data_IF_837797323065
#
_entry.id   IF_837797323065
#
_cell.length_a   1.000
_cell.length_b   1.000
_cell.length_c   1.000
_cell.angle_alpha   90.00
_cell.angle_beta   90.00
_cell.angle_gamma   90.00
#
_symmetry.space_group_name_H-M   'P 1'
#
loop_
_entity.id
_entity.type
_entity.pdbx_description
1 polymer ?
#
# COMPACT_ATOMS: atom_id res chain seq x y z
N UNK A 1 25.92 11.62 5.71
CA UNK A 1 24.83 12.70 5.91
C UNK A 1 24.50 13.46 4.78
N UNK A 2 25.63 14.08 3.68
CA UNK A 2 25.38 15.04 3.05
C UNK A 2 23.99 15.02 1.80
N UNK A 3 24.54 13.49 1.54
CA UNK A 3 23.31 12.75 0.62
C UNK A 3 21.72 12.62 0.90
N UNK A 4 21.70 12.76 2.37
CA UNK A 4 20.64 12.65 2.47
C UNK A 4 19.47 13.99 3.22
N UNK A 5 20.66 14.73 3.27
CA UNK A 5 20.11 16.37 3.10
C UNK A 5 19.54 16.94 2.02
N UNK A 6 20.56 16.78 0.79
CA UNK A 6 20.17 16.56 -0.44
C UNK A 6 18.86 16.36 -1.20
N UNK A 7 18.56 14.46 -0.56
CA UNK A 7 17.30 13.95 -0.77
C UNK A 7 16.33 14.80 -0.28
N UNK A 8 16.52 15.53 1.26
CA UNK A 8 15.49 16.56 1.47
C UNK A 8 15.54 17.26 1.03
N UNK A 9 16.12 17.98 0.51
CA UNK A 9 15.68 19.50 -0.19
C UNK A 9 15.44 19.00 -1.70
N UNK A 10 15.99 18.40 -2.34
CA UNK A 10 14.97 18.09 -3.73
C UNK A 10 13.93 17.51 -3.53
N UNK A 11 13.40 17.28 -2.61
CA UNK A 11 11.78 17.15 -2.09
C UNK A 11 11.32 17.74 -1.84
N UNK A 12 11.73 19.09 -1.17
CA UNK A 12 11.19 20.15 -0.38
C UNK A 12 11.04 21.31 -1.77
N UNK A 13 11.74 21.23 -2.77
CA UNK A 13 11.68 21.94 -3.72
C UNK A 13 10.55 21.19 -4.54
N UNK A 14 10.64 20.16 -5.34
CA UNK A 14 9.40 19.43 -5.42
C UNK A 14 7.90 19.61 -4.96
N UNK A 15 7.85 19.30 -3.62
CA UNK A 15 6.75 19.59 -3.26
C UNK A 15 6.25 21.05 -3.43
N UNK A 16 7.24 22.09 -3.13
CA UNK A 16 6.86 23.60 -2.99
C UNK A 16 6.73 23.90 -4.39
N UNK A 17 6.70 23.73 -5.67
CA UNK A 17 6.18 23.23 -6.87
C UNK A 17 4.76 22.89 -7.02
N UNK A 18 5.12 21.45 -6.54
CA UNK A 18 3.15 20.95 -6.62
C UNK A 18 2.53 21.54 -5.77
N UNK A 19 2.65 22.22 -4.41
CA UNK A 19 1.89 22.68 -3.83
C UNK A 19 1.57 24.06 -4.43
N UNK A 20 2.17 24.43 -5.04
CA UNK A 20 2.50 26.15 -5.99
C UNK A 20 1.40 25.48 -7.16
N UNK A 21 1.89 24.54 -8.09
CA UNK A 21 1.01 24.65 -9.31
C UNK A 21 -0.37 23.93 -9.13
N UNK A 22 -0.68 23.20 -8.11
CA UNK A 22 -1.75 22.76 -8.03
C UNK A 22 -2.68 21.76 -9.10
N UNK A 23 -1.66 21.45 -10.11
CA UNK A 23 -2.18 21.02 -11.67
C UNK A 23 -2.56 19.48 -11.00
N UNK A 24 -1.96 18.90 -10.48
CA UNK A 24 -2.23 17.17 -10.55
C UNK A 24 -2.79 17.15 -8.98
N UNK A 25 -3.35 18.01 -8.93
CA UNK A 25 -4.30 17.65 -7.15
C UNK A 25 -5.04 16.53 -7.39
N UNK A 26 -6.29 15.97 -8.14
CA UNK A 26 -6.73 15.46 -8.22
C UNK A 26 -6.49 13.80 -8.34
N UNK A 27 -5.26 13.49 -8.93
CA UNK A 27 -4.29 12.56 -9.24
C UNK A 27 -3.64 11.78 -8.02
N UNK A 28 -3.89 11.79 -6.93
CA UNK A 28 -2.71 12.01 -6.04
C UNK A 28 -3.28 12.15 -4.90
N UNK A 29 -3.33 10.98 -3.60
CA UNK A 29 -3.98 11.07 -2.63
C UNK A 29 -3.14 11.54 -1.79
N UNK A 30 -1.71 12.50 -2.05
CA UNK A 30 -1.11 13.36 -0.99
C UNK A 30 -1.66 14.24 -0.82
N UNK A 31 -2.42 15.18 -2.03
CA UNK A 31 -2.42 16.24 -2.10
C UNK A 31 -3.22 17.09 -1.07
N UNK A 32 -4.55 16.20 -0.86
CA UNK A 32 -5.00 16.96 0.39
C UNK A 32 -4.40 16.92 2.17
N UNK A 33 -2.98 16.00 1.82
CA UNK A 33 -2.05 16.59 3.03
C UNK A 33 -1.46 17.45 2.86
N UNK A 34 -0.73 17.73 1.49
CA UNK A 34 0.27 18.86 1.18
C UNK A 34 -0.37 20.34 0.36
N UNK A 35 -1.53 20.25 0.75
CA UNK A 35 -2.21 21.92 0.40
C UNK A 35 -2.34 22.21 2.12
N UNK A 36 -2.49 21.75 3.13
CA UNK A 36 -2.54 22.14 4.49
C UNK A 36 -1.30 22.56 5.01
N UNK A 37 0.27 22.60 4.42
CA UNK A 37 1.18 22.93 4.57
C UNK A 37 1.85 24.14 3.71
N UNK A 38 1.98 25.20 4.29
CA UNK A 38 3.23 26.57 3.36
C UNK A 38 4.36 26.06 4.16
N UNK A 39 5.30 25.72 5.18
CA UNK A 39 6.36 25.05 5.21
C UNK A 39 6.18 23.69 4.89
N UNK A 40 7.82 23.38 4.06
CA UNK A 40 8.33 22.02 4.44
C UNK A 40 9.18 21.59 5.45
N UNK A 41 8.68 21.18 6.62
CA UNK A 41 9.85 20.77 7.82
C UNK A 41 10.19 19.42 7.20
N UNK A 42 11.49 18.91 7.83
CA UNK A 42 11.84 17.33 7.11
C UNK A 42 10.61 16.66 7.79
N UNK A 43 9.94 16.66 9.01
CA UNK A 43 8.60 16.10 9.51
C UNK A 43 7.52 15.85 8.73
N UNK A 44 7.45 16.70 8.15
CA UNK A 44 6.04 17.05 6.75
C UNK A 44 6.93 16.15 5.35
N UNK A 45 8.14 16.15 5.26
CA UNK A 45 8.22 15.40 3.96
C UNK A 45 8.55 13.72 4.59
N UNK A 46 8.50 13.84 5.85
CA UNK A 46 8.50 12.36 6.66
C UNK A 46 7.28 11.91 6.09
N UNK A 47 5.96 12.49 6.75
CA UNK A 47 4.74 12.24 6.21
C UNK A 47 4.09 11.71 4.98
N UNK A 48 4.37 12.90 4.01
CA UNK A 48 3.73 12.56 2.69
C UNK A 48 4.65 12.21 1.82
N UNK A 49 6.38 11.73 2.57
CA UNK A 49 6.73 10.61 1.92
C UNK A 49 5.98 9.13 2.05
N UNK A 50 6.02 8.85 3.05
CA UNK A 50 5.15 7.74 3.63
C UNK A 50 3.56 7.69 3.21
N UNK A 51 2.86 9.18 3.12
CA UNK A 51 1.32 8.93 2.51
C UNK A 51 1.82 8.13 0.80
N UNK A 52 2.76 8.41 0.03
CA UNK A 52 3.03 8.29 -0.75
C UNK A 52 3.33 6.69 -1.46
N UNK A 53 2.05 6.28 -2.48
CA UNK A 53 2.00 4.88 -3.19
C UNK A 53 3.00 4.77 -3.86
N UNK A 54 3.32 5.67 -4.81
CA UNK A 54 4.00 5.70 -5.86
C UNK A 54 3.57 5.30 -7.15
N UNK A 55 2.44 6.04 -7.52
CA UNK A 55 1.35 5.41 -8.68
C UNK A 55 2.00 5.87 -9.81
N UNK A 56 3.10 6.96 -9.52
CA UNK A 56 3.29 8.09 -10.80
C UNK A 56 2.03 8.81 -11.49
N UNK A 57 0.75 8.88 -11.57
CA UNK A 57 -0.23 9.81 -12.06
C UNK A 57 0.14 10.57 -12.13
N UNK A 58 0.59 11.54 -10.88
CA UNK A 58 0.72 12.60 -10.64
C UNK A 58 2.05 13.49 -11.47
N UNK A 59 2.82 12.25 -12.13
CA UNK A 59 4.11 12.75 -12.67
C UNK A 59 3.70 12.48 -14.29
N UNK A 60 2.94 11.86 -14.59
CA UNK A 60 2.82 11.99 -15.93
C UNK A 60 1.16 12.98 -16.83
N UNK A 61 0.55 13.62 -15.66
CA UNK A 61 -0.07 14.58 -15.63
C UNK A 61 0.47 16.41 -15.84
N UNK A 62 2.05 16.17 -15.16
CA UNK A 62 3.20 17.21 -14.39
C UNK A 62 3.48 18.06 -16.02
N UNK A 63 3.07 19.37 -15.74
CA UNK A 63 3.56 20.48 -16.41
C UNK A 63 5.53 20.52 -16.46
N UNK A 64 6.01 20.23 -15.45
CA UNK A 64 7.36 20.66 -14.78
C UNK A 64 7.90 19.09 -14.41
N UNK A 65 7.20 18.07 -15.37
CA UNK A 65 8.16 17.08 -15.33
C UNK A 65 9.23 17.09 -16.59
N UNK A 66 10.29 16.16 -16.19
CA UNK A 66 11.49 16.23 -17.06
C UNK A 66 11.51 16.42 -18.85
N UNK A 67 11.81 16.94 -19.60
CA UNK A 67 13.16 17.85 -19.34
C UNK A 67 13.24 19.15 -19.00
N UNK A 68 12.19 19.37 -18.38
CA UNK A 68 11.70 20.76 -17.96
C UNK A 68 12.99 21.40 -17.02
N UNK A 69 13.32 22.37 -16.65
CA UNK A 69 14.18 23.01 -15.91
C UNK A 69 13.91 22.87 -14.85
N UNK A 70 12.60 22.88 -13.90
CA UNK A 70 12.40 22.06 -12.65
C UNK A 70 12.49 20.83 -12.57
N UNK A 71 12.52 19.87 -13.57
CA UNK A 71 12.82 18.52 -13.33
C UNK A 71 11.74 17.75 -11.83
N UNK A 72 10.48 18.26 -12.32
CA UNK A 72 10.21 17.69 -10.88
C UNK A 72 9.54 15.68 -10.97
N UNK A 73 9.79 15.19 -9.91
CA UNK A 73 9.66 14.06 -10.23
C UNK A 73 9.34 13.72 -8.80
N UNK A 74 7.60 13.70 -8.53
CA UNK A 74 7.53 13.98 -6.67
C UNK A 74 7.82 12.33 -6.47
N UNK A 75 7.04 11.04 -7.08
CA UNK A 75 7.55 9.98 -6.68
C UNK A 75 8.55 9.61 -6.14
N UNK A 76 9.79 9.65 -6.77
CA UNK A 76 11.06 9.45 -7.23
C UNK A 76 11.51 10.23 -5.90
N UNK A 77 11.18 11.50 -6.01
CA UNK A 77 11.76 12.02 -4.34
C UNK A 77 11.11 12.08 -3.45
N UNK A 78 9.96 11.47 -3.10
CA UNK A 78 9.30 11.11 -2.29
C UNK A 78 9.37 9.65 -1.67
N UNK A 79 9.87 9.04 -2.73
CA UNK A 79 10.42 7.48 -2.44
C UNK A 79 11.65 7.88 -2.07
N UNK A 80 12.43 8.30 -2.48
CA UNK A 80 14.11 8.69 -1.74
C UNK A 80 14.04 8.81 0.04
N UNK A 81 13.01 10.19 -0.07
CA UNK A 81 12.73 10.11 1.48
C UNK A 81 12.23 8.88 2.39
N UNK A 82 10.89 8.23 1.45
CA UNK A 82 11.04 7.16 2.32
C UNK A 82 11.51 6.38 2.76
N UNK A 83 12.52 5.58 1.79
CA UNK A 83 13.43 4.76 1.91
C UNK A 83 14.46 5.35 3.23
N UNK A 84 15.23 6.36 2.83
CA UNK A 84 16.19 7.17 4.16
C UNK A 84 15.19 7.22 5.07
N UNK A 85 13.86 7.47 5.82
CA UNK A 85 13.65 7.45 6.76
C UNK A 85 13.34 5.87 7.19
N UNK A 86 13.25 4.92 6.73
CA UNK A 86 12.78 3.52 7.00
C UNK A 86 14.57 2.96 7.43
N UNK A 87 15.25 3.57 6.99
CA UNK A 87 17.15 2.97 7.19
C UNK A 87 16.94 4.17 8.78
N UNK A 88 16.60 5.31 8.74
CA UNK A 88 17.18 5.76 10.16
C UNK A 88 16.29 5.25 10.96
N UNK A 89 15.34 4.91 11.07
CA UNK A 89 14.18 4.62 12.71
C UNK A 89 14.12 2.82 12.49
N UNK A 90 15.16 2.40 11.76
CA UNK A 90 15.21 0.81 11.69
C UNK A 90 15.97 0.20 13.15
N UNK A 91 15.41 -0.33 13.78
CA UNK A 91 16.01 -0.51 15.33
C UNK A 91 16.06 -1.86 15.41
N UNK A 92 17.19 -2.95 15.33
CA UNK A 92 18.38 -2.75 15.42
C UNK A 92 19.33 -2.16 14.92
N UNK A 93 20.09 -0.72 14.65
CA UNK A 93 20.75 -0.10 13.82
C UNK A 93 21.82 -0.91 13.31
N UNK A 94 22.92 -1.90 14.05
CA UNK A 94 23.67 -2.81 13.25
C UNK A 94 22.91 -4.02 12.52
N UNK A 95 22.14 -4.59 12.52
CA UNK A 95 21.11 -4.90 11.86
C UNK A 95 21.05 -4.20 10.34
N UNK A 96 20.49 -3.01 10.60
CA UNK A 96 19.82 -2.23 9.45
C UNK A 96 20.62 -1.95 7.97
N UNK A 97 21.97 -1.73 9.23
CA UNK A 97 23.27 -1.48 8.38
C UNK A 97 23.40 -2.54 7.34
N UNK A 98 23.77 -3.96 7.93
CA UNK A 98 23.63 -5.09 7.66
C UNK A 98 22.71 -5.48 6.20
N UNK A 99 21.57 -5.30 6.38
CA UNK A 99 20.52 -5.17 5.41
C UNK A 99 20.87 -4.38 3.82
N UNK A 100 21.38 -2.66 4.08
CA UNK A 100 21.64 -2.26 3.38
C UNK A 100 22.63 -2.73 2.41
N UNK A 101 23.73 -3.25 3.23
CA UNK A 101 25.25 -3.30 2.32
C UNK A 101 24.60 -5.17 1.47
N UNK A 102 23.94 -5.86 2.34
CA UNK A 102 23.88 -7.10 1.76
C UNK A 102 22.72 -7.87 1.54
N UNK A 103 21.79 -7.49 0.72
CA UNK A 103 20.58 -7.96 0.14
C UNK A 103 20.98 -9.08 -0.11
N UNK A 104 22.37 -9.76 -1.00
CA UNK A 104 22.35 -10.90 -1.41
C UNK A 104 22.77 -11.90 -0.03
N UNK A 105 23.03 -11.79 1.11
CA UNK A 105 23.33 -12.80 2.53
C UNK A 105 22.16 -12.80 3.12
N UNK A 106 21.06 -11.54 3.19
CA UNK A 106 20.09 -11.47 3.80
C UNK A 106 19.35 -12.70 3.20
N UNK A 107 19.25 -12.61 1.37
CA UNK A 107 18.35 -13.29 1.39
C UNK A 107 18.97 -14.82 1.26
N UNK A 108 20.04 -15.05 1.12
CA UNK A 108 20.83 -16.38 1.42
C UNK A 108 20.59 -16.84 2.59
N UNK A 109 20.75 -15.94 3.57
CA UNK A 109 20.28 -16.61 5.02
C UNK A 109 18.60 -16.70 5.69
N UNK A 110 17.67 -16.10 4.57
CA UNK A 110 16.45 -16.31 4.57
C UNK A 110 16.33 -17.78 3.70
N UNK A 111 16.90 -18.44 2.72
CA UNK A 111 16.54 -19.15 1.44
C UNK A 111 16.91 -20.37 2.79
N UNK A 112 17.82 -20.78 3.42
CA UNK A 112 18.51 -21.15 4.27
C UNK A 112 17.91 -21.61 5.75
N UNK A 113 17.48 -20.49 6.18
CA UNK A 113 16.15 -20.18 7.70
C UNK A 113 15.05 -21.08 6.93
N UNK A 114 14.58 -20.61 5.58
CA UNK A 114 13.23 -21.36 4.78
C UNK A 114 13.60 -23.06 5.07
N UNK A 115 14.30 -23.17 4.44
CA UNK A 115 15.15 -24.78 3.75
C UNK A 115 15.24 -25.50 5.61
N UNK A 116 15.41 -25.32 6.43
CA UNK A 116 15.66 -25.91 7.66
C UNK A 116 14.44 -25.48 8.57
N UNK A 117 13.34 -24.75 8.46
CA UNK A 117 12.09 -24.78 8.68
C UNK A 117 11.38 -26.07 7.97
N UNK A 118 11.06 -25.74 6.55
CA UNK A 118 10.42 -26.91 6.35
C UNK A 118 11.25 -28.05 6.63
N UNK A 119 11.99 -28.22 6.25
CA UNK A 119 12.84 -29.84 7.04
C UNK A 119 12.23 -30.15 8.33
N UNK A 120 12.08 -29.47 9.27
CA UNK A 120 11.76 -29.41 10.66
C UNK A 120 10.65 -29.32 11.28
N UNK A 121 9.71 -28.53 10.75
CA UNK A 121 8.76 -27.61 11.23
C UNK A 121 7.20 -27.80 10.16
N UNK A 122 7.67 -28.28 9.08
CA UNK A 122 6.81 -28.32 7.23
C UNK A 122 5.79 -29.73 7.47
N UNK A 123 6.84 -30.74 8.43
CA UNK A 123 5.81 -32.21 8.77
C UNK A 123 5.01 -32.01 9.51
N UNK A 124 3.93 -31.53 9.43
CA UNK A 124 2.33 -31.64 9.37
C UNK A 124 2.07 -32.56 8.57
N UNK A 125 2.65 -34.38 9.04
CA UNK A 125 2.36 -35.41 8.19
C UNK A 125 1.49 -36.10 8.83
N UNK A 126 0.14 -35.34 8.09
CA UNK A 126 -1.50 -35.17 7.74
C UNK A 126 -1.53 -36.55 7.08
N UNK A 127 -1.79 -37.93 7.82
CA UNK A 127 -2.02 -39.17 7.08
C UNK A 127 -2.56 -38.77 6.03
N UNK A 128 -2.36 -39.87 5.05
CA UNK A 128 -3.20 -39.59 3.42
C UNK A 128 -4.80 -39.33 3.54
N UNK A 129 -5.42 -39.89 4.77
CA UNK A 129 -6.60 -39.84 4.97
C UNK A 129 -7.23 -38.94 6.08
N UNK A 130 -6.00 -37.75 6.09
CA UNK A 130 -6.71 -36.76 7.13
C UNK A 130 -7.81 -36.07 6.41
N UNK A 131 -9.17 -36.36 6.51
CA UNK A 131 -10.35 -35.21 6.21
C UNK A 131 -9.98 -33.94 5.99
N UNK A 132 -9.65 -33.02 5.45
CA UNK A 132 -9.96 -31.59 5.50
C UNK A 132 -11.10 -30.86 5.64
N UNK A 133 -11.21 -31.37 7.32
CA UNK A 133 -13.00 -30.84 7.96
C UNK A 133 -12.02 -28.96 7.89
N UNK A 134 -12.66 -28.17 7.06
CA UNK A 134 -12.88 -27.17 7.45
C UNK A 134 -13.77 -26.79 8.62
N UNK A 135 -13.39 -26.30 9.61
CA UNK A 135 -14.55 -25.90 10.62
C UNK A 135 -15.48 -24.77 10.35
N UNK A 136 -15.15 -24.16 9.45
CA UNK A 136 -15.52 -22.76 8.48
C UNK A 136 -17.32 -23.36 8.10
N UNK A 137 -17.51 -24.44 7.82
CA UNK A 137 -18.22 -25.05 6.78
C UNK A 137 -19.27 -25.66 7.95
N UNK A 138 -19.58 -25.42 9.27
CA UNK A 138 -20.54 -26.21 10.16
C UNK A 138 -21.23 -25.09 10.38
N UNK A 139 -21.71 -23.63 9.75
CA UNK A 139 -22.41 -22.63 9.97
C UNK A 139 -23.19 -23.04 8.50
N UNK A 140 -23.51 -23.70 8.01
CA UNK A 140 -24.42 -23.25 6.86
C UNK A 140 -25.52 -24.05 7.74
N UNK A 141 -26.74 -23.76 7.77
CA UNK A 141 -28.18 -23.91 8.18
C UNK A 141 -28.18 -24.91 7.36
N UNK A 142 -29.14 -26.27 7.63
CA UNK A 142 -29.46 -27.59 6.87
C UNK A 142 -30.45 -26.95 6.09
N UNK A 143 -30.88 -26.20 6.08
CA UNK A 143 -31.71 -25.50 4.79
C UNK A 143 -31.35 -24.94 3.52
N UNK A 144 -29.95 -25.33 3.39
CA UNK A 144 -29.17 -24.75 1.70
C UNK A 144 -29.11 -25.86 1.50
N UNK A 145 -29.56 -27.31 1.35
CA UNK A 145 -29.03 -28.26 0.71
C UNK A 145 -29.94 -28.54 -0.75
N UNK A 146 -30.14 -27.78 -1.17
CA UNK A 146 -31.91 -27.63 -2.26
C UNK A 146 -31.55 -26.68 -3.47
N UNK A 147 -30.56 -26.99 -4.22
CA UNK A 147 -30.30 -25.74 -4.87
C UNK A 147 -29.61 -26.93 -6.34
N UNK A 148 -30.40 -27.74 -6.87
CA UNK A 148 -30.34 -27.39 -8.40
C UNK A 148 -30.01 -26.21 -9.30
N UNK A 149 -28.43 -26.00 -9.59
CA UNK A 149 -28.05 -24.62 -10.46
C UNK A 149 -28.77 -24.91 -11.55
N UNK A 150 -29.77 -24.41 -11.93
CA UNK A 150 -30.43 -23.93 -13.45
C UNK A 150 -29.83 -22.70 -13.60
N UNK A 151 -28.97 -22.74 -14.99
CA UNK A 151 -28.80 -21.48 -15.19
C UNK A 151 -29.65 -20.56 -15.71
N UNK A 152 -29.44 -19.48 -15.43
CA UNK A 152 -29.70 -18.22 -16.36
C UNK A 152 -31.17 -17.45 -15.46
N UNK A 153 -31.32 -17.01 -14.07
CA UNK A 153 -32.25 -15.84 -14.08
C UNK A 153 -32.07 -15.72 -12.30
N UNK A 154 -31.54 -14.92 -11.62
CA UNK A 154 -31.51 -14.18 -10.31
C UNK A 154 -33.06 -13.93 -10.04
N UNK A 155 -33.80 -14.62 -9.26
CA UNK A 155 -34.74 -14.66 -8.95
C UNK A 155 -34.91 -13.92 -7.80
N UNK A 156 -35.26 -12.53 -7.45
CA UNK A 156 -34.68 -11.74 -6.18
C UNK A 156 -35.34 -12.30 -4.90
N UNK A 157 -34.56 -12.18 -3.79
CA UNK A 157 -35.45 -11.93 -2.29
C UNK A 157 -36.23 -11.22 -2.32
N UNK A 158 -37.27 -11.42 -2.08
CA UNK A 158 -38.26 -10.61 -1.71
C UNK A 158 -38.55 -10.73 -0.20
N UNK A 159 -38.15 -9.65 0.54
CA UNK A 159 -38.12 -9.25 2.21
C UNK A 159 -39.15 -8.48 2.10
N UNK A 160 -40.17 -9.20 2.89
CA UNK A 160 -41.87 -8.53 3.43
C UNK A 160 -40.90 -8.86 4.61
N UNK A 161 -41.27 -7.96 6.14
CA UNK A 161 -41.17 -6.64 5.65
C UNK A 161 -41.71 -6.39 7.75
N UNK A 162 -41.35 -4.64 7.23
CA UNK A 162 -41.40 -3.71 9.25
C UNK A 162 -40.74 -2.46 8.94
N UNK A 163 -41.39 -2.23 8.58
CA UNK A 163 -40.75 -0.26 7.78
C UNK A 163 -40.51 0.82 8.82
N UNK A 164 -39.68 1.36 8.48
CA UNK A 164 -39.51 2.84 8.95
C UNK A 164 -39.00 3.64 7.68
N UNK A 165 -39.81 5.06 7.17
CA UNK A 165 -39.49 5.61 6.28
C UNK A 165 -37.56 5.76 5.97
N UNK A 166 -37.51 6.03 4.79
CA UNK A 166 -36.39 7.84 3.96
C UNK A 166 -36.21 7.21 2.96
N UNK A 167 -37.26 8.43 2.24
CA UNK A 167 -36.55 8.91 0.55
C UNK A 167 -36.03 8.65 -0.52
N UNK A 168 -37.18 8.78 -1.65
CA UNK A 168 -36.67 9.16 -3.06
C UNK A 168 -35.15 9.27 -3.50
N UNK A 169 -35.58 8.19 -4.44
CA UNK A 169 -35.17 8.56 -6.10
C UNK A 169 -34.26 9.55 -6.37
N UNK A 170 -33.17 9.91 -7.29
CA UNK A 170 -32.89 10.93 -7.74
C UNK A 170 -31.21 10.65 -8.18
N UNK A 171 -31.13 9.77 -9.39
CA UNK A 171 -30.08 9.73 -10.25
C UNK A 171 -30.35 9.46 -11.95
N UNK A 172 -30.23 10.47 -12.70
CA UNK A 172 -29.97 10.56 -13.62
C UNK A 172 -29.24 9.60 -14.82
#
# INVERSE_FOLDING_TARGET
MQQLEQLIEDARNAVGICNSCRYCEGFCAVFPALEQRLDFTRGDLHYLANLCHNCSECYYACQYAPPHEFNVNLPVQLAAVRQTTYQTYAWPGVIARGFDQSGLLASLGFLLALVVLLETGGADRRPANARFEWPVLRHFPAWCTGHRFRAGRAVGCSRHGHGVSQFSTGCG
#
